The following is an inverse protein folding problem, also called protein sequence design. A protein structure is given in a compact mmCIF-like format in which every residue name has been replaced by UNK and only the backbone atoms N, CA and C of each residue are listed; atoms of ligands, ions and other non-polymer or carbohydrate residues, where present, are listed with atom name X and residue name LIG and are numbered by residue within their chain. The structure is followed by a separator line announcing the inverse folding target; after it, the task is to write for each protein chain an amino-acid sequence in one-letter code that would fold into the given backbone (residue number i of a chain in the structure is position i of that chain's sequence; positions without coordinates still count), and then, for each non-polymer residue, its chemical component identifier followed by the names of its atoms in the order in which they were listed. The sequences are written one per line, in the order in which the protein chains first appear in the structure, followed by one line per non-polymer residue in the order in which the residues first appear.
data_IF_925702231586
#
_entry.id   IF_925702231586
#
_cell.length_a   1.000
_cell.length_b   1.000
_cell.length_c   1.000
_cell.angle_alpha   90.00
_cell.angle_beta   90.00
_cell.angle_gamma   90.00
#
_symmetry.space_group_name_H-M   'P 1'
#
loop_
_entity.id
_entity.type
_entity.pdbx_description
1 polymer ?
#
# COMPACT_ATOMS: atom_id res chain seq x y z
N UNK A 1 17.85 17.66 -52.30
CA UNK A 1 18.64 17.50 -51.45
C UNK A 1 17.44 16.40 -50.51
N UNK A 2 17.45 15.46 -50.12
CA UNK A 2 16.59 14.72 -49.02
C UNK A 2 16.57 15.43 -47.68
N UNK A 3 15.73 15.66 -47.03
CA UNK A 3 15.98 15.81 -45.97
C UNK A 3 16.13 15.23 -44.63
N UNK A 4 17.46 15.10 -43.91
CA UNK A 4 18.17 14.56 -43.07
C UNK A 4 16.72 14.08 -41.98
N UNK A 5 16.59 13.05 -41.55
CA UNK A 5 15.40 12.85 -40.46
C UNK A 5 16.59 12.59 -38.97
N UNK A 6 16.61 13.13 -38.47
CA UNK A 6 16.97 13.51 -37.20
C UNK A 6 16.05 12.21 -36.18
N UNK A 7 16.42 11.14 -35.93
CA UNK A 7 15.87 10.16 -35.04
C UNK A 7 16.53 10.26 -34.14
N UNK A 8 16.20 11.68 -33.32
CA UNK A 8 16.81 11.18 -31.73
C UNK A 8 15.45 10.50 -30.95
N UNK A 9 15.05 8.95 -31.33
CA UNK A 9 13.97 8.74 -30.37
C UNK A 9 14.46 8.72 -29.47
N UNK A 10 13.40 9.47 -28.34
CA UNK A 10 12.78 9.59 -26.97
C UNK A 10 13.19 8.50 -26.51
N UNK A 11 14.46 8.01 -25.82
CA UNK A 11 13.90 6.66 -25.06
C UNK A 11 13.53 6.76 -23.80
N UNK A 12 12.09 6.00 -23.93
CA UNK A 12 11.78 6.31 -23.16
C UNK A 12 11.78 5.15 -21.73
N UNK A 13 12.51 5.60 -20.27
CA UNK A 13 12.42 4.76 -19.29
C UNK A 13 11.93 3.59 -18.97
N UNK A 14 11.77 2.58 -19.46
CA UNK A 14 10.99 1.27 -18.69
C UNK A 14 10.29 1.57 -17.42
N UNK A 15 9.19 1.50 -17.08
CA UNK A 15 8.53 1.31 -15.74
C UNK A 15 8.09 0.00 -15.53
N UNK A 16 8.52 -0.72 -14.36
CA UNK A 16 8.19 -2.01 -14.17
C UNK A 16 7.27 -2.04 -12.92
N UNK A 17 5.98 -2.49 -12.89
CA UNK A 17 5.15 -2.29 -11.42
C UNK A 17 4.99 -4.22 -11.38
N UNK A 18 4.37 -4.52 -10.08
CA UNK A 18 4.23 -5.92 -10.16
C UNK A 18 5.76 -6.20 -10.32
N UNK A 19 7.00 -6.02 -9.82
CA UNK A 19 7.80 -6.42 -9.87
C UNK A 19 8.72 -7.25 -8.59
N UNK A 20 9.60 -7.97 -8.93
CA UNK A 20 10.60 -9.28 -7.87
C UNK A 20 11.97 -8.71 -8.42
N UNK A 21 12.63 -9.46 -7.38
CA UNK A 21 14.13 -9.48 -7.51
C UNK A 21 14.55 -10.99 -7.76
N UNK A 22 15.06 -11.73 -8.52
CA UNK A 22 15.37 -12.63 -8.12
C UNK A 22 16.84 -13.12 -8.36
N UNK A 23 17.05 -13.97 -7.48
CA UNK A 23 18.74 -14.71 -7.37
C UNK A 23 18.32 -15.52 -7.98
N UNK A 24 19.52 -15.97 -9.08
CA UNK A 24 19.21 -17.26 -10.27
C UNK A 24 20.88 -17.86 -10.17
N UNK A 25 20.69 -18.96 -10.28
CA UNK A 25 22.21 -19.95 -10.32
C UNK A 25 21.92 -20.53 -12.09
N UNK A 26 23.03 -20.02 -12.82
CA UNK A 26 23.25 -20.91 -14.05
C UNK A 26 24.04 -22.49 -14.12
N UNK A 27 24.02 -23.53 -15.11
CA UNK A 27 24.56 -24.46 -15.28
C UNK A 27 26.38 -24.38 -15.05
N UNK A 28 26.63 -23.14 -15.45
CA UNK A 28 27.95 -23.33 -15.19
C UNK A 28 28.55 -22.67 -13.23
N UNK A 29 27.09 -22.32 -12.72
CA UNK A 29 27.58 -22.17 -11.69
C UNK A 29 27.43 -20.89 -11.28
N UNK A 30 27.48 -19.98 -11.95
CA UNK A 30 27.27 -18.16 -11.90
C UNK A 30 26.04 -17.89 -11.20
N UNK A 31 25.97 -17.31 -10.01
CA UNK A 31 24.84 -16.49 -9.78
C UNK A 31 24.68 -15.23 -10.72
N UNK A 32 23.45 -14.40 -10.54
CA UNK A 32 23.21 -13.49 -10.62
C UNK A 32 21.96 -13.09 -10.41
N UNK A 33 21.40 -11.48 -9.93
CA UNK A 33 20.20 -11.42 -9.54
C UNK A 33 19.60 -10.35 -11.28
N UNK A 34 18.27 -10.60 -11.05
CA UNK A 34 17.45 -10.34 -11.87
C UNK A 34 16.54 -9.41 -11.65
N UNK A 35 15.61 -8.51 -12.26
CA UNK A 35 14.53 -7.90 -11.64
C UNK A 35 13.57 -8.38 -12.95
N UNK A 36 11.93 -8.85 -13.13
CA UNK A 36 11.35 -8.91 -13.45
C UNK A 36 9.85 -8.12 -13.38
N UNK A 37 8.53 -8.18 -14.58
CA UNK A 37 7.80 -7.25 -13.76
C UNK A 37 7.27 -7.00 -15.13
N UNK A 38 5.81 -6.14 -14.96
CA UNK A 38 5.24 -5.74 -15.62
C UNK A 38 5.64 -4.10 -16.23
N UNK A 39 5.83 -3.93 -17.56
CA UNK A 39 6.19 -2.86 -18.36
C UNK A 39 5.13 -2.15 -18.72
N UNK A 40 4.99 -0.89 -17.67
CA UNK A 40 3.67 -0.22 -18.07
C UNK A 40 4.25 0.87 -19.45
N UNK A 41 4.94 1.19 -19.61
CA UNK A 41 5.62 2.04 -20.66
C UNK A 41 5.51 1.35 -21.83
N UNK A 42 5.56 0.44 -22.45
CA UNK A 42 5.74 -0.84 -23.49
C UNK A 42 4.44 -2.08 -23.23
N UNK A 43 3.74 -1.51 -22.03
CA UNK A 43 2.68 -2.53 -21.93
C UNK A 43 3.42 -4.08 -22.20
N UNK A 44 3.97 -4.21 -21.68
CA UNK A 44 4.25 -6.11 -22.07
C UNK A 44 5.35 -6.40 -20.71
N UNK A 45 5.18 -7.85 -20.55
CA UNK A 45 6.04 -8.19 -18.97
C UNK A 45 7.65 -8.67 -19.72
N UNK A 46 8.28 -8.48 -18.78
CA UNK A 46 9.98 -8.30 -19.45
C UNK A 46 10.49 -8.85 -17.78
N UNK A 47 11.73 -9.88 -17.98
CA UNK A 47 12.76 -10.05 -17.23
C UNK A 47 14.14 -8.90 -17.73
N UNK A 48 14.70 -8.82 -16.70
CA UNK A 48 16.17 -7.61 -16.99
C UNK A 48 17.13 -8.68 -17.29
N UNK A 49 18.47 -8.05 -17.60
CA UNK A 49 19.62 -8.40 -17.28
C UNK A 49 20.36 -8.58 -16.01
N UNK A 50 21.40 -9.02 -15.70
CA UNK A 50 21.63 -8.83 -14.23
C UNK A 50 21.52 -7.16 -14.14
N UNK A 51 21.20 -7.18 -12.87
CA UNK A 51 21.27 -6.22 -11.96
C UNK A 51 22.54 -6.06 -11.27
N UNK A 52 22.90 -5.07 -11.59
CA UNK A 52 24.45 -4.01 -11.74
C UNK A 52 24.19 -3.15 -10.05
N UNK A 53 22.71 -2.25 -10.25
CA UNK A 53 22.90 -1.40 -9.05
C UNK A 53 21.22 -1.37 -8.69
N UNK A 54 20.92 -1.17 -7.69
CA UNK A 54 19.33 -0.83 -6.74
C UNK A 54 19.52 0.27 -5.97
N UNK A 55 18.98 1.15 -6.49
CA UNK A 55 18.77 2.72 -6.22
C UNK A 55 17.01 2.39 -5.14
N UNK A 56 17.65 1.80 -3.90
CA UNK A 56 16.39 1.70 -3.35
C UNK A 56 15.54 3.38 -3.33
N UNK A 57 16.03 4.68 -3.14
CA UNK A 57 15.64 5.66 -3.35
C UNK A 57 14.72 6.16 -4.13
N UNK A 58 15.36 6.41 -5.40
CA UNK A 58 15.11 6.55 -6.61
C UNK A 58 13.68 5.63 -7.45
N UNK A 59 13.91 4.85 -6.62
CA UNK A 59 13.31 3.24 -6.91
C UNK A 59 13.59 2.70 -8.34
N UNK A 60 15.03 2.38 -8.56
CA UNK A 60 15.66 2.36 -10.19
C UNK A 60 16.50 0.77 -9.75
N UNK A 61 16.39 0.33 -10.98
CA UNK A 61 17.26 -0.27 -11.29
C UNK A 61 18.04 -0.51 -12.46
N UNK A 62 19.59 -0.32 -11.58
CA UNK A 62 20.70 -0.51 -13.44
C UNK A 62 21.10 -1.89 -13.70
N UNK A 63 21.15 -2.03 -14.73
CA UNK A 63 21.39 -3.75 -15.30
C UNK A 63 22.52 -3.11 -16.06
N UNK A 64 23.64 -4.56 -15.89
CA UNK A 64 24.99 -4.61 -16.55
C UNK A 64 24.55 -4.92 -18.03
N UNK A 65 23.38 -4.56 -18.48
CA UNK A 65 23.35 -4.05 -20.00
C UNK A 65 23.42 -2.39 -20.43
N UNK A 66 23.43 -2.09 -19.27
CA UNK A 66 23.41 -0.16 -19.07
C UNK A 66 21.90 -0.09 -19.38
N UNK A 67 21.15 -0.76 -19.33
CA UNK A 67 19.02 -0.94 -19.25
C UNK A 67 19.14 -0.35 -18.11
N UNK A 68 18.33 0.85 -17.66
CA UNK A 68 17.59 1.39 -16.58
C UNK A 68 15.93 1.55 -16.47
N UNK A 69 15.62 1.00 -15.18
CA UNK A 69 13.94 0.60 -14.80
C UNK A 69 14.09 1.50 -14.00
N UNK A 70 12.72 2.04 -13.75
CA UNK A 70 12.06 2.85 -12.92
C UNK A 70 10.96 1.56 -12.46
N UNK A 71 11.22 1.35 -10.92
CA UNK A 71 10.00 0.42 -9.73
C UNK A 71 9.22 1.03 -9.83
N UNK A 72 7.86 0.62 -10.19
CA UNK A 72 6.62 1.94 -9.64
C UNK A 72 5.87 0.56 -8.58
N UNK A 73 5.59 0.94 -7.21
CA UNK A 73 4.97 0.46 -6.49
C UNK A 73 5.69 -0.49 -5.40
N UNK A 74 5.06 -1.24 -4.52
CA UNK A 74 5.21 -2.54 -4.14
C UNK A 74 5.99 -3.73 -4.54
N UNK A 75 6.82 -4.20 -4.42
CA UNK A 75 7.18 -5.30 -5.00
C UNK A 75 6.09 -6.29 -5.33
N UNK A 76 5.61 -7.02 -6.39
CA UNK A 76 4.31 -8.03 -6.57
C UNK A 76 4.77 -9.20 -7.26
N UNK A 77 3.29 -10.04 -7.56
CA UNK A 77 3.85 -10.67 -8.53
C UNK A 77 2.73 -10.40 -10.18
N UNK A 78 3.21 -9.89 -10.58
CA UNK A 78 3.08 -9.78 -12.05
C UNK A 78 2.01 -11.63 -12.59
N UNK A 79 1.04 -11.44 -12.99
CA UNK A 79 0.72 -12.96 -13.34
C UNK A 79 1.39 -13.39 -15.14
N UNK A 80 1.95 -12.32 -15.88
CA UNK A 80 2.52 -12.46 -17.27
C UNK A 80 3.63 -12.44 -16.64
N UNK A 81 4.18 -11.66 -16.11
CA UNK A 81 5.84 -11.44 -15.89
C UNK A 81 6.30 -12.82 -14.99
N UNK A 82 5.29 -12.95 -14.01
CA UNK A 82 5.80 -14.88 -13.82
C UNK A 82 6.10 -16.08 -15.28
N UNK A 83 5.22 -15.87 -15.75
CA UNK A 83 5.11 -16.24 -17.05
C UNK A 83 6.58 -16.34 -18.08
N UNK A 84 6.73 -14.90 -17.95
CA UNK A 84 8.22 -14.39 -19.14
C UNK A 84 9.03 -14.77 -17.96
N UNK A 85 9.03 -14.33 -17.29
CA UNK A 85 10.10 -15.59 -16.06
C UNK A 85 10.58 -16.24 -16.73
N UNK A 86 9.28 -17.66 -16.12
CA UNK A 86 9.89 -18.95 -16.29
C UNK A 86 10.77 -18.95 -17.87
N UNK A 87 10.12 -18.68 -18.86
CA UNK A 87 10.73 -18.53 -20.35
C UNK A 87 12.09 -18.21 -20.67
N UNK A 88 12.45 -16.75 -19.93
CA UNK A 88 13.92 -16.68 -19.13
C UNK A 88 14.77 -17.46 -18.72
N UNK A 89 14.06 -18.41 -17.80
CA UNK A 89 14.89 -19.09 -16.87
C UNK A 89 15.20 -20.52 -17.73
N UNK A 90 14.19 -20.80 -18.66
CA UNK A 90 14.66 -21.99 -19.47
C UNK A 90 15.71 -21.62 -20.71
N UNK A 91 15.34 -20.45 -21.36
CA UNK A 91 16.57 -20.10 -22.28
C UNK A 91 17.93 -19.67 -21.94
N UNK A 92 18.22 -19.46 -20.56
CA UNK A 92 18.96 -19.14 -20.01
C UNK A 92 19.99 -19.88 -18.99
N UNK A 93 19.32 -21.16 -19.20
CA UNK A 93 20.01 -22.55 -18.33
C UNK A 93 20.03 -22.76 -17.03
N UNK A 94 19.12 -22.10 -16.28
CA UNK A 94 18.96 -21.78 -14.53
C UNK A 94 18.70 -22.90 -13.99
N UNK A 95 19.31 -23.24 -13.13
CA UNK A 95 19.10 -24.67 -12.24
C UNK A 95 18.67 -24.57 -11.10
N UNK A 96 18.72 -23.21 -10.93
CA UNK A 96 18.21 -22.41 -9.06
C UNK A 96 17.75 -21.06 -9.28
N UNK A 97 16.44 -21.16 -8.75
CA UNK A 97 15.98 -19.80 -8.43
C UNK A 97 15.44 -18.90 -7.08
N UNK A 98 16.02 -18.28 -6.54
CA UNK A 98 15.29 -18.02 -5.25
C UNK A 98 14.90 -16.76 -5.04
N UNK A 99 14.00 -16.39 -4.21
CA UNK A 99 13.09 -14.89 -4.26
C UNK A 99 13.72 -14.03 -3.59
N UNK A 100 14.66 -12.93 -3.46
CA UNK A 100 15.76 -12.48 -2.92
C UNK A 100 15.07 -11.17 -2.94
N UNK A 101 13.49 -10.87 -3.30
CA UNK A 101 12.89 -9.55 -3.03
C UNK A 101 13.14 -8.65 -1.75
N UNK A 102 12.89 -9.33 -0.44
CA UNK A 102 12.99 -8.87 0.74
C UNK A 102 14.25 -8.13 0.62
N UNK A 103 15.70 -8.66 0.58
CA UNK A 103 16.69 -7.81 0.42
C UNK A 103 16.98 -6.40 -0.28
N UNK A 104 16.34 -6.35 -1.29
CA UNK A 104 16.04 -5.04 -1.72
C UNK A 104 15.04 -4.44 -1.10
N UNK A 105 13.98 -4.91 -0.90
CA UNK A 105 12.43 -3.64 -0.40
C UNK A 105 12.24 -4.92 0.35
N UNK A 106 11.59 -5.04 2.12
CA UNK A 106 11.41 -5.78 2.70
C UNK A 106 10.24 -4.63 3.50
N UNK A 107 9.08 -4.91 2.87
CA UNK A 107 7.70 -4.85 3.79
C UNK A 107 7.99 -4.37 4.76
N UNK A 108 7.76 -5.60 5.43
CA UNK A 108 7.81 -5.69 7.05
C UNK A 108 8.76 -5.28 8.07
N UNK A 109 9.78 -4.74 7.89
CA UNK A 109 11.39 -4.64 8.50
C UNK A 109 10.76 -2.62 8.70
N UNK A 110 9.66 -2.14 7.66
CA UNK A 110 10.02 -1.19 7.29
C UNK A 110 8.40 -0.60 8.60
N UNK A 111 7.90 -1.69 8.98
CA UNK A 111 6.54 -1.27 10.10
C UNK A 111 6.92 -1.68 11.43
N UNK A 112 7.91 -2.36 11.79
CA UNK A 112 7.87 -2.69 12.94
C UNK A 112 7.72 -1.85 14.49
N UNK A 113 8.26 -0.90 14.13
CA UNK A 113 7.75 0.63 15.04
C UNK A 113 6.74 1.43 15.29
N UNK A 114 5.60 0.80 14.28
CA UNK A 114 3.98 1.86 14.22
C UNK A 114 3.30 1.04 15.32
N UNK A 115 3.41 0.14 15.41
CA UNK A 115 2.89 -0.61 16.39
C UNK A 115 1.74 -0.29 17.86
N UNK A 116 2.75 1.19 18.28
CA UNK A 116 2.07 1.66 19.48
C UNK A 116 0.74 2.64 19.57
N UNK A 117 1.44 3.87 18.36
CA UNK A 117 0.90 4.57 17.75
C UNK A 117 -0.96 4.59 17.30
N UNK A 118 -0.81 3.16 16.49
CA UNK A 118 -2.00 3.07 16.17
C UNK A 118 -3.00 2.44 17.08
N UNK A 119 -2.68 2.31 17.81
CA UNK A 119 -3.64 1.75 18.99
C UNK A 119 -4.42 2.86 19.94
N UNK A 120 -3.46 4.33 19.88
CA UNK A 120 -4.17 5.38 20.31
C UNK A 120 -4.96 5.96 19.41
N UNK A 121 -5.10 5.84 18.16
CA UNK A 121 -5.67 6.13 17.18
C UNK A 121 -6.87 5.72 17.11
N UNK A 122 -7.00 4.30 17.45
CA UNK A 122 -8.07 3.68 17.07
C UNK A 122 -9.12 4.03 18.57
N UNK A 123 -8.64 4.15 19.51
CA UNK A 123 -9.49 4.89 20.76
C UNK A 123 -10.36 6.16 20.79
N UNK A 124 -8.86 6.60 19.81
CA UNK A 124 -9.71 8.13 19.48
C UNK A 124 -10.88 8.26 18.31
N UNK A 125 -10.84 7.52 17.87
CA UNK A 125 -11.73 6.89 17.16
C UNK A 125 -13.25 6.87 17.36
N UNK A 126 -13.26 5.70 18.97
CA UNK A 126 -14.00 5.56 19.11
C UNK A 126 -14.77 6.39 20.40
N UNK A 127 -14.03 7.33 20.87
CA UNK A 127 -14.21 8.32 21.45
C UNK A 127 -15.48 9.32 20.88
N UNK A 128 -14.90 9.70 19.34
CA UNK A 128 -15.77 10.52 18.38
C UNK A 128 -17.27 10.49 18.59
N UNK A 129 -17.75 9.16 18.35
CA UNK A 129 -19.23 8.74 18.26
C UNK A 129 -19.45 9.08 19.67
N UNK A 130 -19.06 9.66 20.66
CA UNK A 130 -19.86 9.83 22.02
C UNK A 130 -20.05 10.94 22.34
N UNK A 131 -21.45 12.08 22.81
CA UNK A 131 -22.17 10.96 23.76
C UNK A 131 -23.59 10.27 22.79
N UNK A 132 -23.70 9.26 23.50
CA UNK A 132 -24.68 8.20 23.00
C UNK A 132 -25.95 8.73 23.63
N UNK A 133 -27.22 9.03 23.36
CA UNK A 133 -27.79 8.68 24.18
C UNK A 133 -29.46 8.31 23.49
N UNK A 134 -30.20 7.26 24.92
CA UNK A 134 -31.07 6.77 24.47
C UNK A 134 -32.49 7.46 24.44
N UNK A 135 -33.53 6.92 22.94
CA UNK A 135 -34.29 7.56 22.73
C UNK A 135 -35.57 7.63 24.17
N UNK A 136 -35.38 6.59 24.36
CA UNK A 136 -36.89 5.92 25.26
C UNK A 136 -36.68 6.40 26.65
N UNK A 137 -35.42 6.58 27.14
CA UNK A 137 -35.35 6.95 28.13
C UNK A 137 -34.25 7.77 28.77
N UNK A 138 -33.97 8.31 27.83
CA UNK A 138 -32.77 9.86 27.46
C UNK A 138 -31.38 9.24 28.40
N UNK A 139 -31.05 8.26 28.93
CA UNK A 139 -29.83 8.17 29.26
C UNK A 139 -28.51 8.15 28.50
N UNK A 140 -27.21 8.65 28.87
CA UNK A 140 -26.28 9.43 28.16
C UNK A 140 -25.89 8.55 27.91
N UNK A 141 -24.61 7.65 27.72
CA UNK A 141 -23.20 7.22 27.81
C UNK A 141 -22.25 7.96 26.45
N UNK A 142 -21.19 8.32 27.94
CA UNK A 142 -20.14 9.05 27.35
C UNK A 142 -19.00 8.82 26.29
N UNK A 143 -18.76 7.31 26.17
CA UNK A 143 -17.99 7.05 25.43
C UNK A 143 -18.16 5.34 25.39
N UNK A 144 -17.57 4.76 24.35
CA UNK A 144 -17.20 2.75 24.19
C UNK A 144 -17.07 2.27 25.56
N UNK A 145 -16.33 2.78 26.00
CA UNK A 145 -16.46 1.69 27.03
C UNK A 145 -17.38 1.61 28.05
N UNK A 146 -17.78 2.92 28.57
CA UNK A 146 -18.96 3.05 29.43
C UNK A 146 -20.88 2.30 28.89
N UNK A 147 -20.56 2.51 27.56
CA UNK A 147 -21.52 1.52 26.48
C UNK A 147 -21.84 0.66 26.63
N UNK A 148 -20.47 -0.43 26.33
CA UNK A 148 -20.32 -1.43 26.32
C UNK A 148 -20.76 -2.53 27.66
N UNK A 149 -20.47 -1.69 28.81
CA UNK A 149 -20.26 -2.19 29.93
C UNK A 149 -21.76 -2.27 30.90
N UNK A 150 -22.53 -1.03 30.37
CA UNK A 150 -24.23 -0.92 30.79
C UNK A 150 -24.80 -1.54 30.12
N UNK A 151 -24.51 -1.57 28.65
CA UNK A 151 -25.53 -2.26 27.95
C UNK A 151 -25.36 -3.94 27.85
N UNK A 152 -26.32 -4.16 27.54
CA UNK A 152 -26.46 -5.94 27.28
C UNK A 152 -26.79 -6.34 25.82
N UNK A 153 -25.97 -7.10 25.11
CA UNK A 153 -26.52 -7.46 24.15
C UNK A 153 -28.09 -7.82 23.68
N UNK A 154 -28.62 -7.79 22.35
CA UNK A 154 -29.90 -8.38 22.15
C UNK A 154 -29.99 -9.89 22.48
N UNK A 155 -29.38 -10.77 22.33
CA UNK A 155 -29.40 -12.13 22.40
C UNK A 155 -28.13 -12.54 23.39
N UNK A 156 -28.68 -13.30 24.29
CA UNK A 156 -27.04 -14.11 25.21
C UNK A 156 -26.55 -14.69 24.25
N UNK A 157 -26.69 -15.31 23.35
CA UNK A 157 -25.43 -15.92 22.42
C UNK A 157 -24.81 -15.37 20.83
N UNK A 158 -25.09 -13.81 20.89
CA UNK A 158 -25.12 -13.29 19.73
C UNK A 158 -24.15 -12.36 20.28
N UNK A 159 -22.96 -11.97 19.53
CA UNK A 159 -22.04 -10.60 19.66
C UNK A 159 -23.15 -9.10 19.38
N UNK A 160 -24.36 -9.68 18.67
CA UNK A 160 -24.85 -8.35 18.34
C UNK A 160 -24.38 -7.82 17.33
N UNK A 161 -23.84 -8.33 16.55
CA UNK A 161 -23.03 -7.93 14.98
C UNK A 161 -23.75 -8.10 14.35
N UNK A 162 -24.59 -7.55 13.25
CA UNK A 162 -25.00 -7.97 11.82
C UNK A 162 -24.51 -7.14 10.79
N UNK A 163 -24.45 -7.55 9.93
CA UNK A 163 -23.75 -7.64 8.47
C UNK A 163 -24.85 -6.59 8.08
N UNK A 164 -24.78 -5.88 7.29
CA UNK A 164 -25.87 -4.64 6.78
C UNK A 164 -25.78 -5.32 4.75
N UNK A 165 -27.29 -5.34 4.78
CA UNK A 165 -27.66 -6.12 3.65
C UNK A 165 -26.94 -5.25 1.98
N UNK A 166 -27.12 -3.84 2.36
CA UNK A 166 -26.47 -3.18 0.92
C UNK A 166 -25.42 -3.17 0.45
N UNK A 167 -24.66 -3.77 0.11
CA UNK A 167 -23.19 -4.51 -0.26
C UNK A 167 -22.02 -3.55 0.39
N UNK A 168 -22.43 -2.62 1.64
CA UNK A 168 -21.50 -1.96 2.13
C UNK A 168 -21.23 -2.51 3.55
N UNK A 169 -19.84 -3.06 3.91
CA UNK A 169 -19.66 -3.62 4.81
C UNK A 169 -19.78 -2.73 6.09
N UNK A 170 -20.88 -2.58 6.64
CA UNK A 170 -21.34 -1.66 7.49
C UNK A 170 -21.39 -2.88 8.75
N UNK A 171 -21.34 -2.41 9.95
CA UNK A 171 -21.78 -3.73 11.11
C UNK A 171 -22.26 -3.44 12.22
N UNK A 172 -23.34 -3.28 12.18
CA UNK A 172 -24.76 -2.75 13.24
C UNK A 172 -24.38 -3.37 14.70
N UNK A 173 -24.06 -2.80 15.42
CA UNK A 173 -24.06 -3.20 16.61
C UNK A 173 -25.55 -3.02 17.49
N UNK A 174 -25.97 -4.22 17.51
CA UNK A 174 -27.37 -4.01 18.73
C UNK A 174 -27.29 -3.86 19.89
N UNK A 175 -27.61 -3.46 20.89
CA UNK A 175 -27.50 -3.32 22.40
C UNK A 175 -28.43 -3.05 22.64
N UNK A 176 -29.03 -3.19 24.35
CA UNK A 176 -29.99 -2.81 25.12
C UNK A 176 -29.82 -2.01 25.99
N UNK A 177 -29.89 -0.63 25.97
CA UNK A 177 -30.32 0.19 27.20
C UNK A 177 -30.96 -0.61 28.42
N UNK A 178 -30.13 -0.31 30.14
CA UNK A 178 -30.79 -0.68 31.03
C UNK A 178 -31.81 -0.79 31.00
N UNK A 179 -32.64 0.27 30.74
CA UNK A 179 -34.09 0.30 30.20
C UNK A 179 -35.06 -0.62 29.56
N UNK A 180 -34.35 -1.07 28.78
CA UNK A 180 -35.07 -2.77 27.62
C UNK A 180 -34.76 -1.89 26.23
N UNK A 181 -34.65 -0.43 25.76
CA UNK A 181 -34.83 -0.10 24.27
C UNK A 181 -33.72 -0.86 23.80
N UNK A 182 -33.83 -1.37 22.52
CA UNK A 182 -32.51 -1.61 21.43
C UNK A 182 -32.24 0.22 21.13
N UNK A 183 -30.77 0.20 21.14
CA UNK A 183 -29.82 0.68 20.77
C UNK A 183 -29.03 0.60 19.29
N UNK A 184 -29.30 1.04 18.44
CA UNK A 184 -27.92 0.84 17.53
C UNK A 184 -27.29 1.71 17.17
N UNK A 185 -25.92 0.86 16.90
CA UNK A 185 -24.90 1.42 16.43
C UNK A 185 -23.98 1.19 15.21
N UNK A 186 -24.45 2.12 14.15
CA UNK A 186 -23.75 1.47 12.85
C UNK A 186 -22.25 2.07 12.66
N UNK A 187 -21.66 1.08 13.05
CA UNK A 187 -19.89 0.68 12.43
C UNK A 187 -20.01 0.48 11.06
N UNK A 188 -19.95 1.92 10.18
CA UNK A 188 -19.35 2.09 9.13
C UNK A 188 -17.98 1.93 8.91
N UNK A 189 -17.58 0.67 8.14
CA UNK A 189 -16.08 0.37 8.08
C UNK A 189 -16.29 0.81 6.41
N UNK A 190 -15.88 1.81 5.74
CA UNK A 190 -15.84 1.83 4.39
C UNK A 190 -14.30 1.11 3.74
N UNK A 191 -13.42 1.07 4.58
CA UNK A 191 -12.30 0.47 4.62
C UNK A 191 -12.20 -0.92 5.05
N UNK A 192 -11.17 -1.86 3.83
CA UNK A 192 -11.27 -3.10 4.18
C UNK A 192 -10.09 -3.06 5.32
N UNK A 193 -10.94 -3.79 6.46
CA UNK A 193 -10.58 -4.04 7.60
C UNK A 193 -9.32 -5.49 8.09
N UNK A 194 -9.36 -6.22 6.53
CA UNK A 194 -8.56 -7.14 6.79
C UNK A 194 -6.93 -6.68 7.31
N UNK A 195 -6.41 -7.78 7.23
CA UNK A 195 -4.70 -7.27 7.90
C UNK A 195 -3.98 -6.51 6.50
N UNK A 196 -4.46 -6.73 5.10
CA UNK A 196 -4.11 -5.94 3.79
C UNK A 196 -4.32 -4.68 4.04
N UNK A 197 -5.62 -4.27 4.12
CA UNK A 197 -6.32 -2.97 4.21
C UNK A 197 -5.95 -1.76 5.32
N UNK A 198 -5.77 -2.49 6.32
CA UNK A 198 -5.18 -1.94 7.54
C UNK A 198 -3.53 -1.51 7.14
N UNK A 199 -2.59 -2.38 6.70
CA UNK A 199 -1.81 -1.89 6.15
C UNK A 199 -1.34 -1.19 5.11
N UNK A 200 -2.53 -1.15 4.09
CA UNK A 200 -2.82 -0.26 3.06
C UNK A 200 -2.98 0.79 3.57
N UNK A 201 -3.91 1.32 4.44
CA UNK A 201 -3.85 2.69 5.34
C UNK A 201 -2.69 3.20 5.75
N UNK A 202 -2.35 2.49 7.11
CA UNK A 202 -1.44 2.58 7.90
C UNK A 202 -0.19 3.40 6.85
N UNK A 203 0.28 2.68 5.21
CA UNK A 203 1.23 3.10 4.75
C UNK A 203 0.69 3.86 4.05
N UNK A 204 -0.24 4.72 3.69
CA UNK A 204 -0.67 6.12 3.20
C UNK A 204 -0.34 7.18 4.08
N UNK A 205 -1.15 6.59 5.09
CA UNK A 205 -0.73 7.84 6.66
C UNK A 205 0.43 8.40 6.69
N UNK A 206 1.41 7.17 6.80
CA UNK A 206 3.29 7.37 7.34
C UNK A 206 3.11 8.26 5.91
N UNK A 207 3.38 8.17 4.46
CA UNK A 207 3.79 9.02 3.48
C UNK A 207 3.35 10.15 3.58
N UNK A 208 2.06 10.49 3.78
CA UNK A 208 1.80 12.10 4.29
C UNK A 208 2.32 12.38 5.19
N UNK A 209 2.41 11.77 6.53
CA UNK A 209 3.46 12.63 7.31
C UNK A 209 4.92 13.02 7.26
N UNK A 210 5.51 12.47 6.68
CA UNK A 210 6.72 12.10 6.33
C UNK A 210 6.98 13.47 4.81
N UNK A 211 6.31 13.80 3.88
CA UNK A 211 6.27 14.90 3.25
C UNK A 211 5.19 16.12 3.81
N UNK A 212 4.87 15.58 4.88
CA UNK A 212 4.43 17.28 5.62
C UNK A 212 5.30 17.73 6.38
N UNK A 213 6.05 16.84 7.20
CA UNK A 213 7.52 16.87 7.69
C UNK A 213 8.06 17.68 6.73
N UNK A 214 8.67 17.45 5.39
CA UNK A 214 9.62 17.99 4.73
C UNK A 214 8.98 19.41 3.72
N UNK A 215 7.96 20.06 4.58
CA UNK A 215 7.07 21.58 4.52
C UNK A 215 6.36 21.56 3.23
N UNK A 216 5.75 20.20 3.01
CA UNK A 216 4.40 20.01 1.64
C UNK A 216 3.32 20.02 2.23
N UNK A 217 2.42 21.19 1.98
CA UNK A 217 0.94 21.15 2.67
C UNK A 217 0.51 19.45 2.53
N UNK A 218 -0.39 19.34 3.50
CA UNK A 218 -1.23 17.87 3.36
C UNK A 218 -2.03 17.25 2.49
N UNK A 219 -2.61 18.55 2.15
CA UNK A 219 -4.60 18.41 1.43
C UNK A 219 -3.72 17.70 -0.24
N UNK A 220 -2.15 18.42 -0.46
CA UNK A 220 -1.76 18.43 -1.97
C UNK A 220 -1.16 17.21 -1.54
N UNK A 221 -0.75 16.86 -0.82
CA UNK A 221 0.08 15.45 -0.69
C UNK A 221 -0.68 13.86 -0.50
N UNK A 222 -1.58 14.01 0.11
CA UNK A 222 -2.97 13.26 -0.01
C UNK A 222 -3.65 12.96 -0.91
N UNK A 223 -3.43 14.57 -1.65
CA UNK A 223 -4.58 14.59 -3.20
C UNK A 223 -3.43 13.51 -4.41
N UNK A 224 -1.93 13.56 -4.19
CA UNK A 224 -0.88 13.46 -5.25
C UNK A 224 -0.54 12.13 -4.62
N UNK A 225 -0.46 11.37 -3.51
CA UNK A 225 -0.80 9.84 -3.13
C UNK A 225 -1.91 9.12 -3.80
N UNK A 226 -2.77 9.53 -3.50
CA UNK A 226 -4.25 8.88 -4.03
C UNK A 226 -3.54 8.52 -5.27
N UNK A 227 -3.06 9.87 -6.43
CA UNK A 227 -3.36 9.78 -7.59
C UNK A 227 -2.07 8.66 -7.89
N UNK A 228 -0.97 8.08 -7.04
CA UNK A 228 0.09 7.52 -7.30
C UNK A 228 -0.98 6.30 -7.21
N UNK A 229 -1.76 6.01 -6.09
CA UNK A 229 -2.01 4.40 -5.50
C UNK A 229 -3.24 3.91 -6.82
N UNK A 230 -3.67 4.70 -7.35
CA UNK A 230 -4.62 4.72 -8.64
C UNK A 230 -3.98 4.53 -9.93
N UNK A 231 -2.58 4.61 -9.82
CA UNK A 231 -1.60 4.43 -11.08
C UNK A 231 -1.93 5.88 -12.22
N UNK A 232 -2.70 6.67 -11.61
CA UNK A 232 -2.11 8.10 -12.22
C UNK A 232 -1.29 8.79 -12.14
N UNK A 233 -1.20 9.54 -13.32
CA UNK A 233 0.31 10.73 -13.45
C UNK A 233 0.20 11.34 -12.17
N UNK A 234 1.20 11.34 -11.44
CA UNK A 234 1.75 12.26 -9.87
C UNK A 234 2.79 12.71 -9.86
N UNK A 235 3.12 13.75 -8.84
CA UNK A 235 4.20 14.38 -8.51
C UNK A 235 4.50 14.47 -6.88
N UNK A 236 3.86 13.12 -6.51
CA UNK A 236 4.70 12.81 -5.37
C UNK A 236 6.39 12.74 -5.68
N UNK A 237 7.13 12.44 -6.63
CA UNK A 237 8.23 12.31 -6.21
C UNK A 237 9.24 13.78 -6.58
N UNK A 238 8.25 14.78 -7.47
CA UNK A 238 8.62 15.78 -7.59
C UNK A 238 8.72 17.01 -5.82
N UNK A 239 7.43 16.16 -5.79
CA UNK A 239 7.02 17.08 -4.14
C UNK A 239 8.12 16.61 -3.27
N UNK A 240 8.35 15.44 -3.09
CA UNK A 240 9.37 15.02 -1.87
C UNK A 240 10.86 15.23 -2.06
N UNK A 241 11.30 15.85 -3.43
CA UNK A 241 12.43 16.58 -3.66
C UNK A 241 12.57 17.82 -3.13
N UNK A 242 11.74 18.47 -3.09
CA UNK A 242 11.66 20.16 -2.60
C UNK A 242 12.22 19.71 -1.26
N UNK A 243 13.59 19.92 -0.73
CA UNK A 243 14.37 20.76 -0.24
C UNK A 243 13.89 22.00 0.65
N UNK A 244 13.73 22.48 1.93
CA UNK A 244 13.08 23.50 2.54
C UNK A 244 14.53 24.51 2.02
N UNK A 245 13.83 25.25 0.96
CA UNK A 245 14.03 26.41 0.65
C UNK A 245 13.61 27.79 2.03
N UNK A 246 13.87 27.81 2.63
CA UNK A 246 13.23 28.70 4.10
C UNK A 246 14.14 27.97 5.28
N UNK A 247 14.54 28.44 5.54
CA UNK A 247 15.29 29.03 7.46
C UNK A 247 16.61 29.44 6.98
N UNK A 248 16.57 30.91 6.62
CA UNK A 248 17.46 32.00 7.06
C UNK A 248 16.49 32.96 7.87
#
# INVERSE_FOLDING_TARGET
MKPVKDDCGSYTIPSLRRWRVMEVVTQNGTSSRHVYGHDITNDTDRASTSIEEFNREAMTVTTHSGSIYKLLGVPGRSRGGAKVWKEWCGKHNVVSENDVTDEYFSVDKLFTQINEELYAGLQELADSTFPKRCESCGREYRNAAEFLAATRPVHPDSSGLKPHDDGQMIVDLFRNCVCGSTLLESFGNRRDLGEYGVKRRMRFEDMVGKLVAKGCREEIIRSELLKLMRGQPNDVIRLAKRRNAGSR
#
